data_IF_960091387319
#
_entry.id   IF_960091387319
#
_cell.length_a   1.000
_cell.length_b   1.000
_cell.length_c   1.000
_cell.angle_alpha   90.00
_cell.angle_beta   90.00
_cell.angle_gamma   90.00
#
_symmetry.space_group_name_H-M   'P 1'
#
loop_
_entity.id
_entity.type
_entity.pdbx_description
1 polymer ?
#
# COMPACT_ATOMS: atom_id res chain seq x y z
N UNK A 1 -11.07 14.22 -22.56
CA UNK A 1 -11.11 14.49 -24.00
C UNK A 1 -11.63 13.24 -24.53
N UNK A 2 -12.19 13.13 -25.54
CA UNK A 2 -13.43 11.75 -26.44
C UNK A 2 -11.85 10.93 -26.74
N UNK A 3 -12.67 9.81 -26.59
CA UNK A 3 -12.38 8.25 -26.72
C UNK A 3 -12.52 8.09 -28.39
N UNK A 4 -11.59 7.74 -29.12
CA UNK A 4 -12.12 7.23 -30.38
C UNK A 4 -11.09 5.74 -30.43
N UNK A 5 -12.59 4.83 -31.03
CA UNK A 5 -12.41 3.55 -31.15
C UNK A 5 -11.96 3.25 -32.73
N UNK A 6 -11.25 2.25 -33.04
CA UNK A 6 -10.60 1.03 -33.89
C UNK A 6 -10.77 -0.23 -33.44
N UNK A 7 -11.94 -0.94 -34.23
CA UNK A 7 -12.07 -2.24 -34.29
C UNK A 7 -11.44 -2.55 -35.78
N UNK A 8 -11.04 -3.73 -35.80
CA UNK A 8 -10.60 -4.77 -36.72
C UNK A 8 -10.85 -6.37 -36.36
N UNK A 9 -11.36 -6.54 -37.20
CA UNK A 9 -11.37 -8.72 -37.15
C UNK A 9 -10.68 -9.42 -37.58
N UNK A 10 -10.60 -10.44 -36.88
CA UNK A 10 -10.17 -11.67 -37.63
C UNK A 10 -11.07 -12.38 -38.88
N UNK A 11 -10.54 -13.05 -39.72
CA UNK A 11 -10.40 -14.57 -39.81
C UNK A 11 -9.40 -15.27 -39.84
N UNK A 12 -9.02 -17.15 -39.74
CA UNK A 12 -9.18 -17.61 -40.46
C UNK A 12 -7.89 -18.67 -39.83
N UNK A 13 -8.92 -19.88 -39.05
CA UNK A 13 -8.82 -21.44 -39.30
C UNK A 13 -7.85 -22.08 -39.38
N UNK A 14 -6.74 -23.07 -38.89
CA UNK A 14 -6.66 -24.08 -39.00
C UNK A 14 -5.48 -24.95 -39.69
N UNK A 15 -4.62 -26.09 -39.81
CA UNK A 15 -4.96 -27.31 -39.39
C UNK A 15 -3.77 -28.14 -38.83
N UNK A 16 -3.76 -29.27 -37.86
CA UNK A 16 -3.11 -30.67 -38.24
C UNK A 16 -1.88 -31.07 -37.48
N UNK A 17 -1.71 -32.51 -37.24
CA UNK A 17 -1.18 -32.67 -36.11
C UNK A 17 -0.20 -33.89 -36.41
N UNK A 18 0.78 -34.25 -35.60
CA UNK A 18 1.30 -35.55 -35.41
C UNK A 18 3.48 -35.56 -35.34
N UNK A 19 3.27 -35.94 -34.29
CA UNK A 19 4.75 -37.41 -33.86
C UNK A 19 5.45 -37.04 -32.46
N UNK A 20 5.89 -38.16 -31.82
CA UNK A 20 5.92 -39.42 -31.86
C UNK A 20 6.33 -39.56 -31.00
N UNK A 21 6.42 -40.58 -29.75
CA UNK A 21 7.29 -40.92 -28.41
C UNK A 21 8.56 -41.50 -28.39
N UNK A 22 9.85 -41.58 -27.51
CA UNK A 22 10.44 -42.43 -27.58
C UNK A 22 10.41 -42.60 -25.73
N UNK A 23 11.15 -43.57 -25.72
CA UNK A 23 11.43 -44.39 -24.25
C UNK A 23 12.75 -44.54 -24.35
N UNK A 24 13.64 -44.40 -23.17
CA UNK A 24 15.00 -45.15 -22.76
C UNK A 24 14.78 -44.95 -21.59
N UNK A 25 15.39 -46.40 -21.26
CA UNK A 25 15.64 -47.05 -19.99
C UNK A 25 16.31 -46.57 -18.84
N UNK A 26 16.29 -47.16 -17.52
CA UNK A 26 17.12 -46.67 -16.22
C UNK A 26 18.24 -47.71 -16.24
N UNK A 27 19.58 -47.14 -15.28
CA UNK A 27 21.17 -47.56 -15.24
C UNK A 27 20.97 -47.66 -13.59
N UNK A 28 20.96 -49.20 -13.44
CA UNK A 28 20.89 -48.86 -11.25
C UNK A 28 22.28 -49.16 -10.55
N UNK A 29 23.78 -47.92 -11.06
CA UNK A 29 24.24 -47.79 -10.02
C UNK A 29 24.62 -46.29 -9.44
N UNK A 30 23.39 -45.72 -9.41
CA UNK A 30 23.97 -44.70 -8.43
C UNK A 30 22.80 -44.28 -7.71
N UNK A 31 22.64 -45.41 -6.78
CA UNK A 31 21.52 -45.81 -5.66
C UNK A 31 22.02 -45.81 -4.32
N UNK A 32 23.31 -45.51 -4.27
CA UNK A 32 24.10 -45.72 -3.03
C UNK A 32 24.93 -44.62 -2.52
N UNK A 33 24.99 -42.99 -3.63
CA UNK A 33 25.23 -41.72 -2.77
C UNK A 33 23.80 -40.57 -2.86
N UNK A 34 22.68 -41.66 -3.31
CA UNK A 34 21.28 -40.72 -3.69
C UNK A 34 20.99 -40.84 -1.99
N UNK A 35 21.44 -41.87 -0.92
CA UNK A 35 20.43 -42.02 0.11
C UNK A 35 21.28 -41.15 1.31
N UNK A 36 22.59 -40.77 1.21
CA UNK A 36 23.15 -39.70 2.24
C UNK A 36 22.61 -38.31 2.11
N UNK A 37 22.73 -38.11 0.57
CA UNK A 37 22.21 -36.50 0.30
C UNK A 37 20.35 -36.47 0.73
N UNK A 38 19.65 -37.21 0.48
CA UNK A 38 18.32 -37.30 1.10
C UNK A 38 17.93 -37.16 2.49
N UNK A 39 19.02 -37.51 3.52
CA UNK A 39 19.10 -37.31 5.06
C UNK A 39 19.26 -36.24 4.99
N UNK A 40 20.63 -35.57 4.83
CA UNK A 40 20.80 -33.96 4.86
C UNK A 40 19.49 -33.30 4.21
N UNK A 41 18.92 -33.38 2.86
CA UNK A 41 17.99 -32.74 2.74
C UNK A 41 16.51 -33.16 2.94
N UNK A 42 16.59 -33.78 4.20
CA UNK A 42 15.20 -34.79 4.67
C UNK A 42 15.64 -33.66 6.27
N UNK A 43 16.79 -33.57 6.29
CA UNK A 43 16.98 -32.75 7.77
C UNK A 43 16.84 -31.10 7.55
N UNK A 44 17.07 -30.49 6.05
CA UNK A 44 16.92 -29.16 5.77
C UNK A 44 15.19 -28.88 5.30
N UNK A 45 14.39 -30.23 4.84
CA UNK A 45 13.06 -30.06 4.53
C UNK A 45 12.53 -30.06 6.21
N UNK A 46 12.94 -31.30 7.12
CA UNK A 46 12.32 -30.67 8.71
C UNK A 46 12.65 -29.72 8.88
N UNK A 47 13.92 -29.01 9.39
CA UNK A 47 13.98 -27.89 9.57
C UNK A 47 13.27 -26.66 9.01
N UNK A 48 12.36 -26.74 7.93
CA UNK A 48 11.36 -25.80 7.03
C UNK A 48 10.00 -26.00 7.23
N UNK A 49 9.66 -27.09 8.07
CA UNK A 49 8.14 -27.72 8.44
C UNK A 49 7.55 -26.17 9.17
N UNK A 50 8.50 -25.29 9.46
CA UNK A 50 7.68 -24.07 10.11
C UNK A 50 6.99 -23.18 9.28
N UNK A 51 7.36 -22.99 7.85
CA UNK A 51 7.00 -21.73 6.94
C UNK A 51 5.94 -21.96 5.83
N UNK A 52 4.66 -21.91 6.25
CA UNK A 52 3.59 -22.61 4.99
C UNK A 52 3.57 -20.73 4.69
N UNK A 53 4.16 -20.65 3.53
CA UNK A 53 4.06 -20.08 2.51
C UNK A 53 4.82 -20.65 0.89
N UNK A 54 4.41 -19.65 -0.22
CA UNK A 54 4.71 -20.44 -1.64
C UNK A 54 6.38 -20.03 -1.74
N UNK A 55 7.43 -20.98 -2.36
CA UNK A 55 8.99 -20.70 -2.40
C UNK A 55 9.22 -19.28 -3.61
N UNK A 56 7.91 -19.05 -4.03
CA UNK A 56 7.88 -17.66 -5.52
C UNK A 56 8.15 -16.57 -4.00
N UNK A 57 7.75 -16.43 -3.18
CA UNK A 57 7.83 -15.20 -2.06
C UNK A 57 8.72 -15.47 -1.19
N UNK A 58 9.32 -14.21 -1.00
CA UNK A 58 9.95 -13.55 0.21
C UNK A 58 9.20 -13.21 0.70
N UNK A 59 9.15 -13.90 2.17
CA UNK A 59 8.49 -13.44 3.16
C UNK A 59 9.35 -13.62 4.56
N UNK A 60 9.39 -11.97 4.65
CA UNK A 60 10.35 -11.96 6.08
C UNK A 60 9.80 -10.87 7.26
N UNK A 61 9.86 -10.89 8.25
CA UNK A 61 9.76 -9.38 9.27
C UNK A 61 9.47 -10.61 10.62
N UNK A 62 9.86 -9.50 11.82
CA UNK A 62 9.76 -10.08 13.24
C UNK A 62 8.31 -10.38 13.61
N UNK A 63 7.21 -10.36 13.07
CA UNK A 63 6.03 -10.78 13.01
C UNK A 63 5.97 -12.22 12.34
N UNK A 64 6.25 -12.20 11.36
CA UNK A 64 5.77 -13.76 10.32
C UNK A 64 5.29 -14.46 11.41
N UNK A 65 5.52 -15.14 12.31
CA UNK A 65 4.64 -16.29 13.27
C UNK A 65 3.68 -15.78 13.75
N UNK A 66 3.17 -14.38 13.72
CA UNK A 66 1.86 -14.15 14.63
C UNK A 66 0.75 -14.15 13.17
N UNK A 67 1.34 -13.66 11.85
CA UNK A 67 0.60 -13.17 10.70
C UNK A 67 0.40 -13.93 9.53
N UNK A 68 1.52 -14.67 10.25
CA UNK A 68 1.47 -15.18 8.55
C UNK A 68 0.34 -16.88 8.77
N UNK A 69 -0.18 -16.90 9.55
CA UNK A 69 -1.11 -17.66 9.40
C UNK A 69 -2.73 -16.91 8.74
N UNK A 70 -2.63 -15.70 8.94
CA UNK A 70 -4.16 -14.93 8.22
C UNK A 70 -4.16 -15.10 6.85
N UNK A 71 -2.93 -15.67 6.07
CA UNK A 71 -3.35 -15.47 4.71
C UNK A 71 -3.29 -16.52 4.35
N UNK A 72 -4.70 -16.67 3.57
CA UNK A 72 -5.50 -17.66 3.20
C UNK A 72 -4.75 -18.22 1.71
N UNK A 73 -4.46 -17.48 0.66
CA UNK A 73 -3.22 -18.01 -0.64
C UNK A 73 -2.02 -17.68 -0.65
N UNK A 74 -1.14 -17.37 0.86
CA UNK A 74 0.04 -17.42 0.75
C UNK A 74 0.85 -18.67 0.74
N UNK A 75 0.33 -19.34 0.40
CA UNK A 75 0.84 -21.13 0.15
C UNK A 75 0.53 -21.19 -1.79
N UNK A 76 -0.01 -20.04 -2.22
CA UNK A 76 -0.24 -20.63 -3.76
C UNK A 76 0.63 -19.84 -4.51
N UNK A 77 1.31 -20.26 -5.69
CA UNK A 77 2.28 -19.47 -6.71
C UNK A 77 1.73 -18.00 -7.10
N UNK A 78 2.72 -17.13 -6.52
CA UNK A 78 2.15 -15.63 -7.63
C UNK A 78 2.03 -16.17 -9.03
N UNK A 79 1.35 -16.01 -9.37
CA UNK A 79 1.44 -16.12 -11.42
C UNK A 79 0.99 -14.90 -11.72
N UNK A 80 2.37 -13.94 -12.63
CA UNK A 80 1.42 -12.65 -13.42
C UNK A 80 0.93 -12.79 -14.41
N UNK A 81 0.14 -12.54 -15.54
CA UNK A 81 -0.94 -12.40 -16.20
C UNK A 81 -0.16 -12.86 -17.52
N UNK A 82 0.08 -14.09 -18.32
CA UNK A 82 0.93 -14.53 -19.02
C UNK A 82 1.12 -13.69 -20.36
N UNK A 83 0.18 -12.93 -20.50
CA UNK A 83 0.24 -11.76 -22.01
C UNK A 83 1.40 -10.70 -21.55
N UNK A 84 1.08 -10.15 -20.53
CA UNK A 84 2.80 -8.96 -20.34
C UNK A 84 3.08 -8.68 -18.79
N UNK A 85 2.55 -9.65 -18.24
CA UNK A 85 2.72 -9.28 -16.46
C UNK A 85 4.29 -9.90 -16.51
N UNK A 86 5.02 -10.47 -17.86
CA UNK A 86 6.43 -10.42 -17.49
C UNK A 86 7.35 -9.49 -17.40
N UNK A 87 6.98 -8.29 -18.00
CA UNK A 87 7.85 -6.72 -18.12
C UNK A 87 6.67 -5.78 -16.97
N UNK A 88 7.89 -5.56 -16.23
CA UNK A 88 7.61 -4.78 -15.46
C UNK A 88 6.68 -3.51 -15.49
N UNK A 89 6.86 -2.29 -16.88
CA UNK A 89 6.82 -1.68 -17.57
C UNK A 89 5.06 -1.92 -18.15
N UNK A 90 5.73 -2.23 -19.22
CA UNK A 90 4.30 -3.33 -19.40
C UNK A 90 3.25 -3.11 -18.58
N UNK A 91 3.40 -3.91 -17.54
CA UNK A 91 2.30 -3.86 -16.39
C UNK A 91 1.99 -2.89 -15.50
N UNK A 92 3.09 -2.22 -15.24
CA UNK A 92 2.78 -0.87 -14.33
C UNK A 92 1.92 0.42 -15.54
N UNK A 93 2.17 0.37 -16.72
CA UNK A 93 1.74 1.24 -17.58
C UNK A 93 0.21 0.98 -18.13
N UNK A 94 -0.53 -0.68 -18.13
CA UNK A 94 -1.28 -1.58 -18.83
C UNK A 94 -2.47 -1.02 -17.81
N UNK A 95 -1.90 -1.26 -16.37
CA UNK A 95 -2.85 -1.08 -15.03
C UNK A 95 -3.14 0.47 -14.75
N UNK A 96 -2.34 1.13 -15.24
CA UNK A 96 -2.12 2.77 -15.14
C UNK A 96 -3.29 2.99 -15.89
N UNK A 97 -3.73 2.51 -17.06
CA UNK A 97 -4.69 2.51 -18.28
C UNK A 97 -5.99 1.53 -18.63
N UNK A 98 -5.80 1.01 -18.19
CA UNK A 98 -6.79 -0.40 -18.52
C UNK A 98 -7.29 -0.99 -17.61
N UNK A 99 -6.89 -0.99 -16.29
CA UNK A 99 -7.66 -1.51 -15.09
C UNK A 99 -8.87 -1.31 -15.06
N UNK A 100 -10.10 -1.63 -14.48
CA UNK A 100 -11.32 -1.53 -14.78
C UNK A 100 -11.56 -0.50 -13.13
N UNK A 101 -12.51 0.63 -13.39
CA UNK A 101 -12.89 1.67 -12.90
C UNK A 101 -13.74 1.38 -11.83
N UNK A 102 -14.05 0.75 -10.77
CA UNK A 102 -15.56 0.66 -10.48
C UNK A 102 -16.11 1.68 -10.03
N UNK A 103 -17.14 1.63 -9.76
CA UNK A 103 -18.21 2.90 -9.69
C UNK A 103 -18.22 2.76 -7.92
N UNK A 104 -18.38 3.93 -7.90
CA UNK A 104 -18.07 4.69 -6.05
C UNK A 104 -18.49 6.06 -6.33
N UNK A 105 -19.77 6.42 -5.35
CA UNK A 105 -20.27 7.69 -4.97
C UNK A 105 -19.58 8.26 -3.80
N UNK A 106 -19.04 9.04 -3.70
CA UNK A 106 -18.40 9.85 -2.42
C UNK A 106 -19.38 10.99 -2.32
N UNK A 107 -18.94 11.15 -0.70
CA UNK A 107 -19.47 12.56 0.03
C UNK A 107 -18.24 12.70 0.40
N UNK A 108 -17.82 14.11 0.15
CA UNK A 108 -16.59 14.66 -0.13
C UNK A 108 -16.93 15.45 1.77
N UNK A 109 -15.51 15.56 2.06
CA UNK A 109 -15.32 16.16 3.78
C UNK A 109 -14.26 16.91 3.39
N UNK A 110 -14.36 18.61 3.40
CA UNK A 110 -12.97 19.43 3.48
C UNK A 110 -13.09 19.34 5.06
N UNK A 111 -11.58 18.58 5.57
CA UNK A 111 -11.02 18.96 6.87
C UNK A 111 -10.42 20.32 6.98
N UNK A 112 -10.36 21.02 7.71
CA UNK A 112 -9.43 22.40 7.59
C UNK A 112 -8.56 22.00 8.67
N UNK A 113 -7.53 22.14 8.64
CA UNK A 113 -6.20 22.05 9.63
C UNK A 113 -5.49 22.73 10.08
N UNK A 114 -4.72 22.26 11.39
CA UNK A 114 -4.41 23.50 12.16
C UNK A 114 -3.48 24.60 11.89
N UNK A 115 -2.76 24.58 10.50
CA UNK A 115 -2.23 25.26 9.92
C UNK A 115 -3.11 26.06 8.83
N UNK A 116 -4.32 25.85 8.87
CA UNK A 116 -5.17 26.59 8.20
C UNK A 116 -5.08 26.21 6.90
N UNK A 117 -4.52 25.14 6.43
CA UNK A 117 -4.25 24.20 5.52
C UNK A 117 -5.95 23.54 5.28
N UNK A 118 -6.04 22.51 4.06
CA UNK A 118 -7.15 21.84 4.01
C UNK A 118 -7.32 20.50 3.31
N UNK A 119 -7.72 19.76 3.57
CA UNK A 119 -7.52 18.14 3.20
C UNK A 119 -8.67 17.78 2.74
N UNK A 120 -9.25 16.94 2.00
CA UNK A 120 -10.12 16.42 1.62
C UNK A 120 -10.55 14.87 1.91
N UNK A 121 -11.56 14.03 2.69
CA UNK A 121 -11.99 13.17 2.72
C UNK A 121 -13.20 12.77 2.32
N UNK A 122 -12.70 11.66 1.23
CA UNK A 122 -14.10 10.77 0.58
C UNK A 122 -14.66 10.09 1.02
N UNK A 123 -15.72 10.08 1.87
CA UNK A 123 -16.71 8.65 2.22
C UNK A 123 -17.14 8.05 1.72
N UNK A 124 -17.49 6.91 1.53
CA UNK A 124 -18.57 6.32 1.08
C UNK A 124 -19.74 6.45 1.03
N UNK A 125 -20.57 6.92 0.04
CA UNK A 125 -22.09 7.55 0.01
C UNK A 125 -23.26 6.30 0.85
N UNK A 126 -23.63 6.57 2.05
CA UNK A 126 -24.59 5.49 2.45
C UNK A 126 -24.14 5.06 3.86
N UNK A 127 -22.88 4.91 4.07
CA UNK A 127 -22.06 3.57 4.85
C UNK A 127 -22.24 4.20 6.42
N UNK A 128 -22.06 5.77 6.64
CA UNK A 128 -22.85 6.26 8.15
C UNK A 128 -24.19 5.59 8.63
N UNK A 129 -25.00 5.34 7.55
CA UNK A 129 -26.40 4.92 7.72
C UNK A 129 -26.75 3.85 7.95
N UNK A 130 -25.73 2.57 6.95
CA UNK A 130 -26.04 1.40 6.72
C UNK A 130 -24.69 0.53 7.87
N UNK A 131 -23.74 0.67 8.34
CA UNK A 131 -22.71 0.14 8.90
C UNK A 131 -23.07 0.29 10.30
N UNK A 132 -22.94 -0.31 11.39
CA UNK A 132 -22.78 -0.23 12.90
C UNK A 132 -21.81 0.59 13.57
N UNK A 133 -21.67 1.27 14.26
CA UNK A 133 -21.08 2.25 14.96
C UNK A 133 -19.88 1.84 14.79
N UNK A 134 -19.73 0.32 15.45
CA UNK A 134 -18.39 -0.70 15.75
C UNK A 134 -17.69 -0.66 14.38
N UNK A 135 -18.56 -0.60 13.36
CA UNK A 135 -17.88 -1.23 12.03
C UNK A 135 -16.01 -0.23 12.01
N UNK A 136 -15.09 -1.41 11.65
CA UNK A 136 -13.52 -1.24 11.10
C UNK A 136 -13.75 0.30 10.12
N UNK A 137 -12.86 1.30 10.67
CA UNK A 137 -12.74 1.88 10.04
C UNK A 137 -11.38 2.21 9.13
N UNK A 138 -11.45 1.47 7.87
CA UNK A 138 -10.25 1.83 6.81
C UNK A 138 -9.99 2.78 5.90
N UNK A 139 -8.94 3.86 6.79
CA UNK A 139 -8.48 4.65 5.80
C UNK A 139 -7.11 4.32 4.66
N UNK A 140 -7.80 4.98 3.68
CA UNK A 140 -6.92 5.24 2.21
C UNK A 140 -6.03 5.69 1.80
N UNK A 141 -4.89 6.12 1.55
CA UNK A 141 -3.67 6.77 1.16
C UNK A 141 -3.43 6.36 0.01
N UNK A 142 -3.92 7.33 -0.99
CA UNK A 142 -3.49 7.26 -2.43
C UNK A 142 -2.02 7.50 -2.69
N UNK A 143 -1.43 7.08 -3.47
CA UNK A 143 0.16 7.53 -3.96
C UNK A 143 -0.07 9.09 -4.81
N UNK A 144 1.41 9.82 -4.73
CA UNK A 144 2.20 10.90 -5.40
C UNK A 144 0.91 11.42 -6.47
N UNK A 145 0.12 12.41 -7.06
CA UNK A 145 -0.97 13.08 -7.11
C UNK A 145 -2.19 12.64 -7.51
N UNK A 146 -2.73 10.96 -6.60
CA UNK A 146 -3.58 10.17 -6.48
C UNK A 146 -4.49 10.49 -5.82
N UNK A 147 -5.65 10.09 -5.89
CA UNK A 147 -6.92 10.08 -4.79
C UNK A 147 -7.82 9.37 -5.12
N UNK A 148 -9.24 9.51 -4.59
CA UNK A 148 -10.15 8.69 -4.66
C UNK A 148 -10.82 8.15 -6.03
N UNK A 149 -10.37 8.61 -6.88
CA UNK A 149 -10.53 8.29 -8.27
C UNK A 149 -9.78 7.06 -8.86
N UNK A 150 -8.59 6.69 -8.30
CA UNK A 150 -7.75 5.92 -8.59
C UNK A 150 -8.32 4.42 -7.98
N UNK A 151 -7.94 3.58 -9.82
CA UNK A 151 -8.35 2.40 -9.79
C UNK A 151 -8.05 1.13 -8.44
N UNK A 152 -7.21 1.02 -8.11
CA UNK A 152 -6.25 -0.09 -7.00
C UNK A 152 -6.94 0.95 -5.47
N UNK A 153 -7.29 1.71 -5.40
CA UNK A 153 -7.89 2.65 -4.36
C UNK A 153 -9.65 2.10 -4.13
N UNK A 154 -10.05 2.46 -4.87
CA UNK A 154 -11.53 1.70 -5.41
C UNK A 154 -11.48 0.53 -5.21
N UNK A 155 -10.73 -0.34 -5.88
CA UNK A 155 -11.06 -2.53 -5.72
C UNK A 155 -10.37 -1.83 -4.52
N UNK A 156 -9.52 -2.05 -3.52
CA UNK A 156 -9.55 -1.74 -1.89
C UNK A 156 -10.39 -1.44 -1.02
N UNK A 157 -11.20 -0.48 -1.65
CA UNK A 157 -12.33 0.22 -1.19
C UNK A 157 -13.66 -0.96 -1.54
N UNK A 158 -13.82 -0.79 -2.17
CA UNK A 158 -15.35 -2.26 -2.36
C UNK A 158 -14.97 -3.18 -1.85
N UNK A 159 -13.54 -4.12 -1.94
CA UNK A 159 -13.55 -5.14 -1.04
C UNK A 159 -13.58 -5.47 0.59
N UNK A 160 -13.21 -3.57 1.40
CA UNK A 160 -13.44 -3.60 2.55
C UNK A 160 -14.86 -3.20 2.87
N UNK A 161 -15.76 -2.53 1.85
CA UNK A 161 -16.62 -2.60 2.29
C UNK A 161 -17.88 -3.37 2.31
N UNK A 162 -17.43 -4.98 1.25
CA UNK A 162 -18.16 -5.97 1.00
C UNK A 162 -18.14 -6.75 2.63
N UNK A 163 -17.01 -6.44 2.74
CA UNK A 163 -16.89 -7.34 4.44
C UNK A 163 -17.00 -6.49 5.65
N UNK A 164 -17.92 -5.23 5.29
CA UNK A 164 -19.08 -4.55 6.23
C UNK A 164 -17.58 -3.35 7.08
N UNK A 165 -16.78 -3.34 6.25
CA UNK A 165 -15.71 -1.66 7.07
C UNK A 165 -15.95 -0.72 6.55
N UNK A 166 -15.90 0.62 7.32
CA UNK A 166 -16.56 2.02 7.18
C UNK A 166 -15.15 2.22 6.12
N UNK A 167 -15.22 2.98 4.23
CA UNK A 167 -13.88 3.78 4.03
C UNK A 167 -13.67 4.87 4.02
N UNK A 168 -12.99 5.44 3.75
CA UNK A 168 -12.55 6.92 3.90
C UNK A 168 -11.40 6.85 3.07
N UNK A 169 -11.14 7.71 1.77
CA UNK A 169 -10.15 8.28 0.94
C UNK A 169 -9.60 9.91 1.41
N UNK A 170 -8.56 9.74 2.25
CA UNK A 170 -7.69 10.67 2.48
C UNK A 170 -7.00 10.97 1.21
N UNK A 171 -7.44 12.07 0.76
CA UNK A 171 -7.11 12.74 -0.12
C UNK A 171 -6.03 14.36 -0.06
N UNK A 172 -4.79 13.91 -0.13
CA UNK A 172 -3.72 15.55 0.36
C UNK A 172 -3.89 16.72 -0.38
N UNK A 173 -3.09 17.56 0.01
CA UNK A 173 -3.61 18.94 -0.29
C UNK A 173 -3.36 18.83 -1.75
N UNK A 174 -4.98 19.66 -2.97
CA UNK A 174 -4.33 19.32 -3.55
C UNK A 174 -4.49 18.31 -5.09
N UNK A 175 -4.61 17.18 -4.39
CA UNK A 175 -5.08 16.04 -5.17
C UNK A 175 -5.99 16.02 -4.89
N UNK A 176 -6.96 14.81 -5.89
CA UNK A 176 -8.22 14.58 -6.34
C UNK A 176 -9.11 16.06 -5.69
N UNK A 177 -8.88 16.86 -6.62
CA UNK A 177 -9.49 18.34 -6.26
C UNK A 177 -9.63 18.70 -4.86
N UNK A 178 -9.01 18.72 -4.17
CA UNK A 178 -9.08 18.73 -2.86
C UNK A 178 -8.66 20.26 -2.78
N UNK A 179 -9.21 21.06 -1.99
CA UNK A 179 -8.37 22.40 -1.91
C UNK A 179 -7.52 22.71 -1.27
N UNK A 180 -6.58 23.63 -1.94
CA UNK A 180 -5.81 24.13 -1.34
C UNK A 180 -5.60 25.50 -0.64
N UNK A 181 -5.63 26.10 0.08
CA UNK A 181 -5.91 27.22 1.20
C UNK A 181 -4.85 27.81 1.71
N UNK A 182 -3.57 27.41 1.62
CA UNK A 182 -2.34 27.68 2.39
C UNK A 182 -0.93 27.74 1.37
N UNK A 183 -0.28 28.22 1.23
CA UNK A 183 1.02 28.05 0.13
C UNK A 183 1.64 26.97 0.57
N UNK A 184 0.93 25.38 0.90
CA UNK A 184 1.56 24.39 0.85
C UNK A 184 1.15 23.30 0.67
N UNK A 185 1.69 22.45 -0.55
CA UNK A 185 0.84 21.45 -0.79
C UNK A 185 1.60 20.07 0.34
N UNK A 186 1.21 19.01 -0.22
CA UNK A 186 1.53 17.98 0.41
C UNK A 186 3.10 17.17 0.35
N UNK A 187 3.36 16.62 1.37
CA UNK A 187 5.08 16.06 0.98
C UNK A 187 4.76 14.75 1.98
N UNK A 188 5.86 14.30 1.15
CA UNK A 188 6.92 12.79 1.97
C UNK A 188 6.82 13.40 3.11
N UNK A 189 7.74 14.48 3.90
CA UNK A 189 7.82 14.57 4.69
C UNK A 189 6.84 15.56 5.63
N UNK A 190 6.01 15.67 5.55
CA UNK A 190 4.39 16.85 6.13
C UNK A 190 3.89 15.06 6.74
N UNK A 191 3.60 15.12 7.93
CA UNK A 191 2.84 14.35 8.68
C UNK A 191 1.90 14.58 9.90
N UNK A 192 1.85 16.38 9.64
CA UNK A 192 0.59 16.49 10.27
C UNK A 192 -0.61 16.49 9.51
N UNK A 193 -1.00 16.63 8.02
CA UNK A 193 -2.18 16.27 8.01
C UNK A 193 -2.74 15.01 7.87
N UNK A 194 -1.54 13.77 8.15
CA UNK A 194 -2.41 12.17 8.47
C UNK A 194 -2.65 12.34 9.74
N UNK A 195 -1.69 12.91 10.61
CA UNK A 195 -1.88 12.65 12.34
C UNK A 195 -3.75 13.95 12.26
N UNK A 196 -3.69 14.68 11.95
CA UNK A 196 -5.09 15.94 11.99
C UNK A 196 -6.28 14.29 11.53
N UNK A 197 -5.77 13.96 10.14
CA UNK A 197 -7.27 13.09 9.49
C UNK A 197 -7.77 11.64 10.56
N UNK A 198 -6.41 11.06 10.81
CA UNK A 198 -6.68 9.67 12.07
C UNK A 198 -7.34 10.14 12.87
N UNK A 199 -6.39 11.35 13.89
CA UNK A 199 -7.67 11.94 14.95
C UNK A 199 -8.67 12.29 14.90
N UNK A 200 -9.02 12.97 13.55
CA UNK A 200 -10.48 13.35 13.50
C UNK A 200 -11.33 12.36 12.98
N UNK A 201 -11.04 11.20 12.52
CA UNK A 201 -11.69 9.58 11.82
C UNK A 201 -12.09 9.23 13.38
N UNK A 202 -10.33 9.08 14.39
CA UNK A 202 -11.30 8.82 15.29
C UNK A 202 -12.33 9.49 16.53
N UNK A 203 -12.24 10.50 16.25
CA UNK A 203 -13.22 11.12 17.29
C UNK A 203 -14.40 10.58 16.77
N UNK A 204 -14.61 10.95 15.34
CA UNK A 204 -16.45 10.78 14.97
C UNK A 204 -16.38 8.92 14.76
N UNK A 205 -15.69 8.14 14.82
CA UNK A 205 -15.91 6.83 15.50
C UNK A 205 -15.06 6.34 16.81
N UNK A 206 -15.58 6.59 17.67
CA UNK A 206 -14.38 6.40 18.79
C UNK A 206 -14.92 5.00 19.21
N UNK A 207 -15.73 4.11 18.65
CA UNK A 207 -15.96 2.68 19.39
C UNK A 207 -15.51 1.69 18.25
N UNK A 208 -14.96 2.12 17.02
CA UNK A 208 -14.12 1.55 15.68
C UNK A 208 -12.79 1.70 15.90
N UNK A 209 -12.00 0.29 15.52
CA UNK A 209 -11.01 0.27 15.39
C UNK A 209 -10.46 1.19 13.95
N UNK A 210 -9.17 1.57 13.96
CA UNK A 210 -8.89 2.71 12.79
C UNK A 210 -7.90 1.79 12.27
N UNK A 211 -7.71 1.76 11.00
CA UNK A 211 -6.90 0.77 9.97
C UNK A 211 -6.03 1.72 8.95
N UNK A 212 -5.69 1.76 8.38
CA UNK A 212 -4.78 2.37 7.29
C UNK A 212 -4.21 1.60 6.45
N UNK A 213 -4.02 2.36 4.93
CA UNK A 213 -3.63 1.39 3.97
C UNK A 213 -2.75 2.75 2.99
N UNK A 214 -1.87 2.30 2.40
CA UNK A 214 -1.58 3.63 1.50
C UNK A 214 -0.44 2.59 0.91
N UNK A 215 -0.03 3.56 -0.38
CA UNK A 215 -0.04 2.57 -1.68
C UNK A 215 1.15 4.03 -2.18
N UNK A 216 2.52 3.32 -2.86
CA UNK A 216 3.60 4.41 -3.25
C UNK A 216 4.01 5.70 -1.65
N UNK A 217 3.73 6.41 -2.92
CA UNK A 217 3.96 7.81 -2.00
C UNK A 217 3.26 7.97 -0.12
N UNK A 218 1.89 7.47 -0.58
CA UNK A 218 1.30 7.75 0.67
C UNK A 218 1.68 6.14 1.90
N UNK A 219 2.04 4.96 1.06
CA UNK A 219 3.04 4.15 1.93
C UNK A 219 4.04 4.57 2.87
N UNK A 220 4.69 5.42 1.97
CA UNK A 220 5.83 5.94 2.64
C UNK A 220 5.61 6.77 3.98
N UNK A 221 4.31 8.29 3.59
CA UNK A 221 3.88 9.01 4.72
C UNK A 221 3.19 8.23 5.66
N UNK A 222 2.42 7.29 5.69
CA UNK A 222 1.89 6.41 6.46
C UNK A 222 3.06 5.39 7.63
N UNK A 223 4.46 4.75 6.79
CA UNK A 223 4.92 3.90 7.48
C UNK A 223 5.76 5.05 8.32
N UNK A 224 6.07 6.60 7.91
CA UNK A 224 6.84 7.73 8.93
C UNK A 224 5.66 7.69 9.87
N UNK A 225 4.44 8.15 9.64
CA UNK A 225 3.42 8.24 10.67
C UNK A 225 3.46 7.66 11.99
N UNK A 226 3.24 6.28 11.02
CA UNK A 226 3.15 4.95 12.54
C UNK A 226 5.28 4.69 13.37
N UNK A 227 6.02 5.60 12.76
CA UNK A 227 7.24 5.78 13.51
C UNK A 227 7.55 6.68 14.33
N UNK A 228 6.85 7.79 13.67
CA UNK A 228 6.50 9.19 14.93
C UNK A 228 5.48 8.42 16.08
N UNK A 229 4.24 8.35 15.83
CA UNK A 229 3.56 7.86 16.92
C UNK A 229 4.35 7.21 17.67
N UNK A 230 4.82 6.34 17.44
CA UNK A 230 5.45 4.75 17.73
C UNK A 230 4.39 4.37 18.92
N UNK A 231 3.98 3.78 20.09
CA UNK A 231 3.82 3.38 20.62
C UNK A 231 1.97 4.55 21.24
N UNK A 232 2.19 5.51 20.57
CA UNK A 232 1.05 6.12 21.25
C UNK A 232 0.19 5.99 19.66
N UNK A 233 0.49 5.43 18.85
CA UNK A 233 -0.48 4.94 17.45
C UNK A 233 -1.46 4.42 17.49
N UNK A 234 -2.34 5.55 16.85
CA UNK A 234 -4.29 4.91 17.58
C UNK A 234 -4.48 4.06 16.48
N UNK A 235 -4.07 3.38 15.48
CA UNK A 235 -4.16 2.70 14.53
C UNK A 235 -3.78 1.21 14.93
N UNK A 236 -4.80 0.60 15.15
CA UNK A 236 -5.08 -0.83 15.25
C UNK A 236 -4.28 -1.70 14.54
N UNK A 237 -3.59 -1.36 13.02
CA UNK A 237 -2.86 -2.06 12.14
C UNK A 237 -2.94 -1.27 10.68
N UNK A 238 -1.92 -1.56 10.14
CA UNK A 238 -1.91 -0.63 9.06
C UNK A 238 -1.03 -1.76 7.48
N UNK A 239 -1.34 -1.27 6.48
CA UNK A 239 -0.55 -2.01 5.33
C UNK A 239 0.17 -0.39 4.66
N UNK A 240 1.56 -1.18 3.67
CA UNK A 240 2.18 -0.51 3.56
C UNK A 240 2.27 -1.50 1.66
N UNK A 241 1.54 -0.49 0.72
CA UNK A 241 1.67 -1.28 -0.56
C UNK A 241 2.54 -0.29 -1.47
N UNK A 242 3.66 -0.76 -2.28
CA UNK A 242 4.67 0.04 -3.25
C UNK A 242 5.28 0.63 -2.75
N UNK A 243 5.92 0.75 -1.29
CA UNK A 243 6.35 2.07 -0.72
C UNK A 243 7.43 2.28 -1.17
N UNK A 244 8.32 3.49 -1.53
CA UNK A 244 9.31 3.91 -2.26
C UNK A 244 10.27 3.88 -0.68
N UNK A 245 10.59 3.07 -0.01
CA UNK A 245 11.14 3.10 1.69
C UNK A 245 12.26 4.17 1.73
N UNK A 246 12.80 4.38 0.87
CA UNK A 246 14.24 4.94 0.48
C UNK A 246 14.22 5.85 -0.85
N UNK A 247 13.67 7.04 -0.25
CA UNK A 247 13.63 8.15 -1.53
C UNK A 247 14.67 8.98 -2.54
N UNK A 248 15.84 8.81 -1.87
CA UNK A 248 17.25 8.58 -2.55
C UNK A 248 17.37 7.68 -3.85
N UNK A 249 17.09 6.70 -3.21
CA UNK A 249 17.44 5.19 -4.02
C UNK A 249 15.90 4.96 -5.26
N UNK A 250 15.51 5.51 -4.42
CA UNK A 250 13.67 6.08 -5.75
C UNK A 250 14.41 7.13 -6.66
N UNK A 251 15.09 8.36 -6.52
CA UNK A 251 14.98 9.44 -7.22
C UNK A 251 16.26 8.83 -7.80
N UNK A 252 17.37 8.01 -7.87
CA UNK A 252 18.45 8.05 -8.48
C UNK A 252 18.01 6.62 -9.60
N UNK A 253 17.18 5.90 -9.59
CA UNK A 253 16.32 4.99 -10.13
C UNK A 253 15.26 5.78 -10.88
N UNK A 254 14.68 6.79 -11.03
CA UNK A 254 13.54 7.47 -11.62
C UNK A 254 14.64 8.49 -12.87
N UNK A 255 16.02 8.62 -12.21
CA UNK A 255 16.48 8.89 -13.38
C UNK A 255 17.17 8.44 -14.58
N UNK A 256 16.55 7.15 -14.71
CA UNK A 256 17.37 6.13 -14.99
C UNK A 256 16.68 5.07 -16.38
N UNK A 257 16.85 5.31 -17.50
CA UNK A 257 16.25 4.04 -18.51
C UNK A 257 14.98 4.42 -18.81
N UNK A 258 14.14 3.54 -18.76
CA UNK A 258 12.79 3.95 -19.24
C UNK A 258 11.93 4.41 -18.33
N UNK A 259 12.33 4.73 -16.44
CA UNK A 259 12.07 4.98 -15.40
C UNK A 259 11.97 6.39 -15.84
N UNK A 260 11.95 7.62 -16.44
CA UNK A 260 12.31 8.92 -16.64
C UNK A 260 10.64 9.24 -17.12
N UNK A 261 10.16 8.40 -18.08
CA UNK A 261 9.02 8.31 -18.51
C UNK A 261 7.99 8.47 -17.55
N UNK A 262 8.09 7.75 -16.30
CA UNK A 262 7.53 7.85 -15.28
C UNK A 262 8.01 8.90 -14.03
N UNK A 263 8.82 9.13 -14.05
CA UNK A 263 9.01 11.00 -13.65
C UNK A 263 8.65 11.93 -14.54
N UNK A 264 8.65 12.11 -15.85
CA UNK A 264 8.13 12.97 -16.65
C UNK A 264 6.51 12.88 -16.54
N UNK A 265 5.79 11.97 -16.38
CA UNK A 265 4.17 11.77 -16.03
C UNK A 265 4.17 12.38 -14.87
N UNK A 266 4.61 12.01 -13.66
CA UNK A 266 4.53 12.38 -12.67
C UNK A 266 4.89 13.86 -12.16
N UNK A 267 5.28 14.60 -13.12
CA UNK A 267 6.52 16.07 -12.51
C UNK A 267 4.70 16.42 -13.29
N UNK A 268 4.43 16.11 -14.70
CA UNK A 268 3.68 16.93 -15.18
C UNK A 268 2.20 17.06 -14.63
N UNK A 269 2.29 16.04 -13.63
CA UNK A 269 0.68 15.70 -12.28
C UNK A 269 0.99 16.76 -11.53
N UNK A 270 1.95 16.55 -10.86
CA UNK A 270 2.55 18.19 -9.79
C UNK A 270 2.41 19.36 -10.34
N UNK A 271 3.10 19.70 -12.19
CA UNK A 271 2.92 20.59 -12.31
C UNK A 271 1.28 21.35 -13.00
N UNK A 272 0.51 20.16 -12.97
CA UNK A 272 -0.73 20.88 -12.84
C UNK A 272 -1.73 20.82 -11.82
N UNK A 273 -1.20 20.24 -10.73
CA UNK A 273 -1.87 20.54 -9.23
C UNK A 273 -1.62 22.00 -9.04
N UNK A 274 -0.14 21.82 -9.06
CA UNK A 274 0.38 23.39 -8.60
C UNK A 274 -0.28 24.41 -9.04
N UNK A 275 0.04 24.50 -10.92
CA UNK A 275 -1.03 25.50 -11.53
C UNK A 275 -2.11 25.83 -11.60
N UNK A 276 -2.91 25.05 -10.59
CA UNK A 276 -4.57 25.44 -10.04
C UNK A 276 -4.70 26.31 -8.90
N UNK A 277 -3.14 26.26 -8.08
CA UNK A 277 -3.04 27.07 -6.90
C UNK A 277 -1.73 28.19 -6.87
N UNK A 278 -0.90 28.64 -8.13
CA UNK A 278 -0.13 29.09 -7.87
C UNK A 278 -0.12 30.55 -7.40
N UNK A 279 -0.98 31.06 -7.40
CA UNK A 279 -1.29 32.78 -7.50
C UNK A 279 -1.23 32.80 -5.56
N UNK A 280 -1.33 31.13 -4.47
CA UNK A 280 -1.56 31.07 -3.53
C UNK A 280 0.34 31.59 -2.94
N UNK A 281 1.34 31.06 -3.95
CA UNK A 281 2.58 31.41 -3.53
C UNK A 281 3.00 32.73 -4.30
N UNK A 282 2.35 33.53 -4.93
CA UNK A 282 3.18 34.46 -5.99
C UNK A 282 3.69 35.76 -4.98
N UNK A 283 3.00 35.57 -3.70
CA UNK A 283 3.24 36.68 -2.22
C UNK A 283 4.07 36.48 -1.38
N UNK A 284 4.42 35.33 -0.91
CA UNK A 284 4.84 34.46 0.36
C UNK A 284 6.09 34.79 0.58
N UNK A 285 6.75 35.23 0.13
CA UNK A 285 8.41 35.71 -0.02
C UNK A 285 9.15 34.15 0.04
N UNK A 286 10.71 34.68 0.27
CA UNK A 286 11.27 33.32 0.17
C UNK A 286 11.76 32.32 -1.22
N UNK A 287 12.45 31.36 -0.95
CA UNK A 287 13.34 30.67 -2.41
C UNK A 287 12.85 30.23 -3.28
N UNK A 288 11.27 30.10 -3.64
CA UNK A 288 10.29 29.53 -4.39
C UNK A 288 10.80 29.92 -5.67
N UNK A 289 11.07 28.95 -6.64
CA UNK A 289 11.04 29.04 -8.01
C UNK A 289 9.87 28.40 -8.46
N UNK A 290 8.96 29.06 -8.59
CA UNK A 290 7.72 29.56 -9.03
C UNK A 290 7.58 28.50 -10.83
N UNK A 291 8.80 29.58 -11.46
CA UNK A 291 8.51 29.60 -13.00
C UNK A 291 9.07 27.32 -13.02
N UNK A 292 10.39 27.09 -12.39
CA UNK A 292 10.25 25.83 -12.30
C UNK A 292 9.53 24.97 -12.20
N UNK A 293 9.04 25.49 -10.74
CA UNK A 293 7.79 24.31 -10.37
C UNK A 293 6.82 24.20 -11.36
N UNK A 294 6.39 25.63 -11.57
CA UNK A 294 5.23 25.57 -12.66
C UNK A 294 5.84 24.43 -14.17
N UNK A 295 6.89 24.15 -14.41
CA UNK A 295 7.30 24.14 -15.84
C UNK A 295 8.06 22.16 -15.35
N UNK A 296 8.80 21.94 -14.31
CA UNK A 296 9.56 21.28 -14.29
C UNK A 296 9.18 19.69 -14.84
N UNK A 297 10.79 18.90 -15.54
CA UNK A 297 10.16 17.61 -16.34
C UNK A 297 10.47 16.90 -15.87
N UNK A 298 11.12 16.66 -14.23
CA UNK A 298 10.96 16.04 -13.50
C UNK A 298 10.56 16.47 -11.79
N UNK A 299 10.84 15.07 -11.28
CA UNK A 299 9.88 15.32 -10.00
C UNK A 299 10.73 16.01 -9.11
N UNK A 300 11.95 15.59 -9.08
CA UNK A 300 12.93 16.32 -8.70
C UNK A 300 13.48 17.86 -8.63
N UNK A 301 12.76 18.12 -10.29
CA UNK A 301 12.91 19.55 -10.74
C UNK A 301 11.58 20.11 -9.64
N UNK A 302 10.22 19.49 -9.74
CA UNK A 302 9.29 20.14 -8.76
C UNK A 302 9.52 20.15 -7.65
N UNK A 303 10.27 19.48 -6.67
CA UNK A 303 10.63 19.43 -5.32
C UNK A 303 11.62 20.27 -4.90
N UNK A 304 13.12 20.58 -5.89
CA UNK A 304 13.89 21.51 -5.77
C UNK A 304 13.15 22.93 -5.86
N UNK A 305 12.12 23.40 -6.66
CA UNK A 305 11.44 24.56 -6.68
C UNK A 305 10.27 25.05 -5.56
N UNK A 306 9.75 24.27 -5.17
CA UNK A 306 8.50 24.23 -4.41
C UNK A 306 8.59 23.14 -3.32
N UNK A 307 8.60 21.88 -3.18
CA UNK A 307 8.70 20.84 -1.96
C UNK A 307 9.48 21.31 -0.81
N UNK A 308 10.97 21.62 -1.40
CA UNK A 308 11.81 21.78 0.05
C UNK A 308 11.96 22.70 0.50
N UNK A 309 11.66 24.22 -0.60
CA UNK A 309 11.28 25.40 0.00
C UNK A 309 9.92 25.54 1.07
N UNK A 310 8.98 24.96 0.84
CA UNK A 310 7.94 24.73 1.61
C UNK A 310 7.93 24.29 3.00
N UNK A 311 8.99 23.54 3.02
CA UNK A 311 9.16 22.50 4.22
C UNK A 311 10.33 22.81 4.71
N UNK A 312 11.14 23.85 4.19
CA UNK A 312 12.56 24.77 5.20
C UNK A 312 13.45 23.74 4.92
N UNK A 313 14.07 23.02 3.76
CA UNK A 313 15.21 22.04 3.36
C UNK A 313 15.92 23.14 2.47
N UNK A 314 17.00 22.51 2.83
CA UNK A 314 18.54 23.00 2.41
C UNK A 314 18.37 23.03 0.54
N UNK A 315 18.31 21.45 0.22
CA UNK A 315 18.14 21.21 -1.23
C UNK A 315 17.32 19.62 -0.73
N UNK A 316 16.79 19.69 -2.37
CA UNK A 316 15.97 18.03 -2.48
C UNK A 316 16.69 17.11 -2.25
N UNK A 317 17.90 16.90 -2.03
CA UNK A 317 18.77 16.27 -1.40
C UNK A 317 18.46 15.72 0.34
N UNK A 318 18.37 16.64 0.60
CA UNK A 318 17.92 17.22 2.00
C UNK A 318 16.83 16.38 2.13
N UNK A 319 15.97 16.95 1.37
CA UNK A 319 14.35 16.91 1.35
C UNK A 319 14.22 14.96 1.48
N UNK A 320 14.95 14.38 0.28
CA UNK A 320 14.80 13.05 0.09
C UNK A 320 15.27 12.52 1.03
N UNK A 321 16.44 12.61 1.83
CA UNK A 321 16.88 11.98 3.18
C UNK A 321 16.29 11.71 4.20
N UNK A 322 15.55 13.06 4.72
CA UNK A 322 15.40 13.32 5.62
C UNK A 322 13.19 13.22 5.65
N UNK A 323 13.14 12.72 4.25
CA UNK A 323 11.67 11.94 4.34
C UNK A 323 11.15 10.39 3.59
N UNK A 324 12.44 10.01 3.52
CA UNK A 324 12.42 8.37 3.47
C UNK A 324 11.44 7.70 4.64
N UNK A 325 11.03 6.75 4.51
CA UNK A 325 10.24 5.94 5.36
C UNK A 325 11.24 4.59 5.97
N UNK A 326 12.44 4.27 5.57
CA UNK A 326 13.29 3.15 5.88
C UNK A 326 13.34 3.20 7.26
N UNK A 327 13.83 3.98 7.60
CA UNK A 327 14.75 4.10 9.36
C UNK A 327 13.35 4.52 10.27
N UNK A 328 11.73 4.62 9.73
CA UNK A 328 11.11 4.96 10.44
C UNK A 328 10.59 3.54 11.16
N UNK A 329 10.79 2.22 10.17
CA UNK A 329 10.77 0.96 10.47
C UNK A 329 10.72 0.39 12.47
N UNK A 330 11.95 1.13 12.41
CA UNK A 330 12.44 0.54 14.01
C UNK A 330 11.42 0.84 15.24
N UNK A 331 10.75 2.12 14.82
CA UNK A 331 10.14 2.78 15.73
C UNK A 331 8.44 2.53 15.61
N UNK A 332 8.16 1.59 14.55
CA UNK A 332 6.66 1.42 14.29
C UNK A 332 6.45 -0.08 15.30
N UNK A 333 5.57 0.25 16.30
CA UNK A 333 4.62 -0.45 17.15
C UNK A 333 3.25 -0.97 17.39
N UNK A 334 2.76 -0.66 15.81
CA UNK A 334 1.69 -1.66 16.03
C UNK A 334 1.69 -2.23 14.46
N UNK A 335 0.77 -3.46 14.65
CA UNK A 335 1.06 -4.35 13.27
C UNK A 335 0.97 -3.44 11.75
N UNK A 336 2.07 -4.47 11.00
CA UNK A 336 2.38 -2.85 9.49
C UNK A 336 2.73 -4.44 8.97
N UNK A 337 1.83 -4.57 8.05
CA UNK A 337 1.77 -5.47 6.67
C UNK A 337 2.78 -4.58 5.47
N UNK A 338 3.90 -5.18 5.50
CA UNK A 338 4.40 -4.36 3.89
C UNK A 338 4.44 -5.45 2.56
N UNK A 339 3.78 -4.80 1.48
CA UNK A 339 3.66 -5.95 -0.13
C UNK A 339 5.00 -5.22 -0.90
N UNK A 340 5.79 -5.46 -1.59
CA UNK A 340 6.42 -4.94 -2.59
C UNK A 340 6.85 -5.52 -3.75
N UNK A 341 6.80 -5.31 -4.93
CA UNK A 341 7.28 -6.45 -6.06
C UNK A 341 8.99 -5.92 -6.34
N UNK A 342 9.14 -7.57 -6.26
CA UNK A 342 11.03 -7.15 -6.57
C UNK A 342 11.27 -6.51 -7.67
N UNK A 343 10.54 -6.56 -8.79
CA UNK A 343 10.30 -6.06 -10.36
C UNK A 343 10.06 -4.31 -10.44
N UNK A 344 9.56 -4.09 -9.43
CA UNK A 344 9.11 -2.37 -9.30
C UNK A 344 10.15 -1.70 -9.92
N UNK A 345 9.57 -0.71 -11.15
CA UNK A 345 10.16 0.48 -11.64
C UNK A 345 10.32 1.76 -10.48
N UNK A 346 9.76 1.51 -9.66
CA UNK A 346 9.64 3.22 -9.13
C UNK A 346 9.44 3.12 -7.50
N UNK A 347 9.23 1.65 -7.24
CA UNK A 347 9.80 1.36 -6.08
C UNK A 347 11.02 0.39 -5.79
N UNK A 348 12.51 0.29 -5.97
CA UNK A 348 13.17 -0.29 -6.21
C UNK A 348 13.47 -1.34 -4.63
N UNK A 349 13.61 -2.42 -5.31
CA UNK A 349 13.71 -3.76 -4.02
C UNK A 349 15.04 -3.57 -3.23
N UNK A 350 16.46 -2.81 -4.22
CA UNK A 350 17.21 -2.52 -3.04
C UNK A 350 17.44 -1.26 -2.03
N UNK A 351 15.72 -0.08 -2.22
CA UNK A 351 15.14 0.55 -1.12
C UNK A 351 14.73 -0.12 0.41
N UNK A 352 14.06 -1.32 0.50
CA UNK A 352 13.46 -2.09 1.01
C UNK A 352 14.62 -2.18 2.38
N UNK A 353 13.97 -1.83 3.57
CA UNK A 353 14.61 -1.99 4.93
C UNK A 353 14.47 -3.39 5.47
N UNK A 354 15.07 -4.56 4.83
CA UNK A 354 15.08 -6.02 5.37
C UNK A 354 15.27 -6.22 6.18
N UNK A 355 16.64 -5.89 7.14
CA UNK A 355 17.16 -5.78 8.50
C UNK A 355 16.09 -4.82 9.54
N UNK A 356 15.41 -4.04 9.27
CA UNK A 356 14.95 -3.31 9.88
C UNK A 356 13.81 -3.85 10.25
N UNK A 357 12.87 -4.45 9.23
CA UNK A 357 11.69 -5.22 9.29
C UNK A 357 12.09 -7.04 9.72
N UNK A 358 12.92 -7.24 9.94
CA UNK A 358 13.35 -8.89 10.20
C UNK A 358 13.24 -8.45 11.66
N UNK A 359 13.83 -7.03 11.84
CA UNK A 359 14.19 -7.23 13.42
C UNK A 359 12.80 -6.62 14.39
N UNK A 360 11.73 -5.38 13.77
CA UNK A 360 10.93 -5.37 14.17
C UNK A 360 9.76 -6.38 14.15
N UNK A 361 9.02 -6.45 15.57
CA UNK A 361 8.59 -7.59 15.98
C UNK A 361 6.81 -7.57 15.91
N UNK A 362 6.56 -6.61 14.85
CA UNK A 362 5.33 -5.72 14.66
C UNK A 362 4.78 -5.82 13.38
N UNK A 363 6.26 -6.04 12.28
CA UNK A 363 6.13 -5.89 10.49
C UNK A 363 6.43 -7.35 10.03
N UNK A 364 5.80 -7.13 9.24
CA UNK A 364 5.94 -8.75 7.93
C UNK A 364 5.96 -7.91 6.75
N UNK A 365 6.62 -8.47 5.75
CA UNK A 365 7.49 -7.87 4.13
C UNK A 365 7.11 -9.54 3.62
N UNK A 366 6.48 -8.98 2.42
CA UNK A 366 5.87 -9.80 1.41
C UNK A 366 6.19 -9.29 0.26
N UNK A 367 7.34 -9.77 -0.72
CA UNK A 367 7.97 -9.60 -1.72
C UNK A 367 7.10 -10.50 -3.04
N UNK A 368 6.77 -10.33 -3.89
CA UNK A 368 6.12 -10.95 -5.05
C UNK A 368 7.62 -10.65 -6.27
N UNK A 369 7.72 -11.83 -6.88
CA UNK A 369 8.38 -11.79 -7.75
C UNK A 369 8.47 -10.66 -8.68
N UNK A 370 7.59 -10.35 -9.38
CA UNK A 370 6.64 -9.90 -10.30
C UNK A 370 5.74 -8.93 -9.88
N UNK A 371 4.77 -7.78 -10.54
CA UNK A 371 4.04 -7.32 -10.39
C UNK A 371 3.84 -5.45 -10.64
N UNK A 372 4.83 -5.32 -11.12
CA UNK A 372 5.61 -3.98 -11.25
C UNK A 372 4.83 -2.97 -10.26
N UNK A 373 5.01 -1.62 -10.59
CA UNK A 373 4.64 -0.59 -9.53
C UNK A 373 2.95 -0.47 -9.72
N UNK A 374 2.14 -0.98 -8.26
CA UNK A 374 0.84 -0.55 -8.40
C UNK A 374 0.00 -1.85 -9.19
N UNK A 375 0.69 -2.49 -10.02
CA UNK A 375 0.57 -3.52 -11.12
C UNK A 375 -0.71 -4.60 -10.27
N UNK A 376 0.55 -5.40 -10.20
CA UNK A 376 0.07 -7.17 -9.30
C UNK A 376 -1.15 -7.83 -10.23
N UNK A 377 -1.14 -7.94 -11.63
CA UNK A 377 -1.98 -8.36 -12.80
C UNK A 377 -1.95 -9.78 -12.61
N UNK A 378 -2.36 -10.47 -11.49
CA UNK A 378 -2.75 -11.81 -11.19
C UNK A 378 -3.98 -12.19 -10.54
N UNK A 379 -4.22 -14.07 -10.11
CA UNK A 379 -5.34 -14.26 -9.98
C UNK A 379 -6.35 -13.71 -10.33
N UNK A 380 -7.59 -14.79 -10.19
CA UNK A 380 -9.16 -14.52 -11.03
C UNK A 380 -9.29 -13.85 -11.86
N UNK A 381 -9.62 -12.39 -11.40
CA UNK A 381 -9.63 -11.01 -11.58
C UNK A 381 -8.65 -10.08 -12.54
N UNK A 382 -7.54 -10.95 -12.86
CA UNK A 382 -6.87 -10.24 -14.46
C UNK A 382 -7.45 -10.54 -15.40
N UNK A 383 -7.33 -9.85 -16.74
CA UNK A 383 -6.77 -8.73 -16.58
C UNK A 383 -6.72 -7.13 -15.71
N UNK A 384 -7.84 -7.30 -15.56
CA UNK A 384 -9.03 -5.72 -15.37
C UNK A 384 -9.10 -5.50 -14.00
N UNK A 385 -9.71 -6.65 -13.34
CA UNK A 385 -9.82 -6.66 -11.77
C UNK A 385 -8.96 -6.09 -11.11
N UNK A 386 -9.49 -6.27 -9.30
CA UNK A 386 -8.49 -6.29 -8.13
C UNK A 386 -6.99 -6.36 -8.56
N UNK A 387 -5.92 -5.16 -7.96
CA UNK A 387 -4.92 -6.12 -7.41
C UNK A 387 -4.90 -7.59 -6.53
N UNK A 388 -4.12 -8.66 -7.27
CA UNK A 388 -3.58 -9.98 -6.67
C UNK A 388 -3.33 -10.10 -5.15
N UNK A 389 -3.03 -8.50 -4.10
CA UNK A 389 -2.71 -8.24 -3.29
C UNK A 389 -3.88 -7.88 -2.16
N UNK A 390 -5.11 -7.23 -2.91
CA UNK A 390 -6.19 -7.08 -2.26
C UNK A 390 -6.72 -7.77 -1.37
N UNK A 391 -6.97 -9.25 -1.67
CA UNK A 391 -7.33 -10.38 -0.94
C UNK A 391 -6.77 -10.56 0.29
N UNK A 392 -4.96 -10.46 0.41
CA UNK A 392 -4.25 -10.22 0.89
C UNK A 392 -4.18 -9.38 2.23
N UNK A 393 -4.27 -8.11 1.91
CA UNK A 393 -4.21 -6.99 2.96
C UNK A 393 -5.61 -7.22 3.82
N UNK A 394 -6.67 -7.65 2.86
CA UNK A 394 -8.28 -7.69 3.77
C UNK A 394 -7.98 -8.87 4.81
N UNK A 395 -7.26 -10.20 4.24
CA UNK A 395 -7.34 -11.31 5.01
C UNK A 395 -6.24 -10.94 6.08
N UNK A 396 -5.19 -10.19 6.37
CA UNK A 396 -4.37 -9.35 7.93
C UNK A 396 -5.54 -8.84 8.37
N UNK A 397 -5.99 -7.42 7.62
CA UNK A 397 -6.73 -6.63 8.48
C UNK A 397 -7.88 -7.13 9.23
N UNK A 398 -8.46 -8.30 8.39
CA UNK A 398 -9.84 -8.92 9.06
C UNK A 398 -9.24 -10.31 10.34
N UNK A 399 -8.23 -10.80 10.01
CA UNK A 399 -7.15 -11.28 11.32
C UNK A 399 -7.02 -10.23 12.56
N UNK A 400 -6.68 -8.77 12.31
CA UNK A 400 -6.52 -8.06 13.35
C UNK A 400 -7.60 -7.92 14.30
N UNK A 401 -8.48 -7.71 13.68
CA UNK A 401 -9.83 -7.24 13.82
C UNK A 401 -10.76 -8.57 15.00
N UNK A 402 -10.04 -9.51 14.42
CA UNK A 402 -11.33 -10.53 14.71
C UNK A 402 -10.46 -10.78 16.08
N UNK A 403 -9.03 -10.89 16.25
CA UNK A 403 -8.44 -10.74 17.48
C UNK A 403 -8.38 -9.88 18.56
N UNK A 404 -8.82 -8.71 18.27
CA UNK A 404 -8.99 -7.60 19.19
C UNK A 404 -10.45 -7.73 19.55
N UNK A 405 -11.48 -8.14 18.60
CA UNK A 405 -13.15 -8.38 18.84
C UNK A 405 -12.91 -10.06 20.29
N UNK A 406 -12.39 -10.38 20.16
CA UNK A 406 -11.70 -11.50 20.92
C UNK A 406 -11.46 -11.58 22.34
N UNK A 407 -10.17 -10.67 22.52
CA UNK A 407 -9.91 -9.87 23.67
C UNK A 407 -10.98 -9.02 24.55
N UNK A 408 -11.93 -8.18 23.52
CA UNK A 408 -12.88 -7.44 24.02
C UNK A 408 -13.82 -8.23 24.60
N UNK A 409 -14.32 -9.66 24.09
CA UNK A 409 -15.52 -10.36 24.68
C UNK A 409 -14.93 -11.34 25.61
N UNK A 410 -14.03 -11.60 25.72
CA UNK A 410 -13.30 -12.05 26.95
C UNK A 410 -13.22 -11.37 28.19
N UNK A 411 -12.59 -9.83 28.48
CA UNK A 411 -12.46 -9.15 28.87
C UNK A 411 -14.29 -8.71 29.47
N UNK A 412 -14.88 -8.77 28.85
CA UNK A 412 -16.41 -8.21 29.27
C UNK A 412 -17.29 -9.69 30.17
N UNK A 413 -16.94 -11.17 29.84
CA UNK A 413 -17.50 -11.96 30.45
C UNK A 413 -16.55 -11.89 31.79
N UNK A 414 -14.91 -12.00 32.10
CA UNK A 414 -14.87 -11.57 33.58
C UNK A 414 -15.37 -10.79 34.73
N UNK A 415 -15.56 -9.85 33.63
CA UNK A 415 -16.83 -8.66 34.68
C UNK A 415 -17.73 -9.20 35.28
N UNK A 416 -18.35 -9.85 33.81
CA UNK A 416 -19.84 -10.36 34.39
C UNK A 416 -19.61 -11.18 35.26
N UNK A 417 -19.02 -12.84 35.33
CA UNK A 417 -18.73 -13.08 36.36
C UNK A 417 -18.11 -13.20 38.01
N UNK A 418 -17.74 -11.44 37.65
CA UNK A 418 -17.23 -11.19 38.90
C UNK A 418 -18.84 -10.13 39.65
N UNK A 419 -19.52 -9.86 38.78
CA UNK A 419 -20.91 -9.11 38.76
C UNK A 419 -21.80 -10.35 39.90
N UNK A 420 -21.64 -11.83 39.43
CA UNK A 420 -22.78 -12.68 39.69
C UNK A 420 -22.27 -13.05 40.89
N UNK A 421 -21.22 -12.92 40.95
CA UNK A 421 -20.79 -13.44 42.58
C UNK A 421 -20.65 -12.05 43.83
N UNK A 422 -20.53 -11.12 43.11
CA UNK A 422 -20.96 -10.12 44.02
C UNK A 422 -22.58 -9.53 44.98
N UNK A 423 -23.51 -10.84 44.39
CA UNK A 423 -24.88 -11.18 44.23
C UNK A 423 -25.43 -11.89 45.07
N UNK A 424 -24.61 -12.75 45.28
CA UNK A 424 -24.84 -13.72 46.88
C UNK A 424 -24.49 -13.84 47.84
N UNK A 425 -23.89 -12.40 48.37
CA UNK A 425 -23.43 -12.03 49.63
C UNK A 425 -24.67 -11.24 50.66
N UNK A 426 -25.49 -10.99 49.28
CA UNK A 426 -26.72 -9.99 50.65
C UNK A 426 -27.78 -10.34 50.67
N UNK A 427 -27.88 -11.46 51.63
CA UNK A 427 -28.74 -12.18 52.47
C UNK A 427 -28.59 -12.41 53.86
N UNK A 428 -28.28 -11.63 54.97
CA UNK A 428 -28.40 -12.38 56.18
C UNK A 428 -29.22 -10.78 56.91
#
# INVERSE_FOLDING_TARGET
>A
MAIASLGFASPLSSSLRHLKQSHCALNPSKASRHLTLRAADAANIMANSSNNHHPSLEVIGGAMEKFLPAFKTINLPYTPYPVFGWNRHVETIFTAFFRSLPDVRFRRECLRTKDNGAVALDWVCGDDSRLPSESPVLILLPGLTGGSGDTYVRHMLLRARDKGWRVVVFNSRGCGDSPVTTPQLYSASFLGDISEVVAHVGNRFPRANLYAVGWSLGANILVRYLGQESQSCPLSGAVSLCNPFNLVIADEDFRKGFNIVYDKALANSLCKIFKKHALLFEDIGGEFDIPMASNAKSVREFDEGLTRVSFGFKSVDDYYSNSSSSDSIKNVSIPLLCIQAANDPIAPSRGIPREDIKENPNCLLIVTPKGGHLGWVAGGEAPLGAPWTDPMVMDFLEHLEQARSSIVASSTNLDDVHAEHGLQHLKV
#
